data_IF_049308630169
#
_entry.id   IF_049308630169
#
_cell.length_a   1.000
_cell.length_b   1.000
_cell.length_c   1.000
_cell.angle_alpha   90.00
_cell.angle_beta   90.00
_cell.angle_gamma   90.00
#
_symmetry.space_group_name_H-M   'P 1'
#
loop_
_entity.id
_entity.type
_entity.pdbx_description
1 polymer ?
#
# COMPACT_ATOMS: atom_id res chain seq x y z
N UNK A 1 -3.56 1.75 -9.10
CA UNK A 1 -3.73 2.03 -7.69
C UNK A 1 -5.20 2.34 -7.64
N UNK A 2 -6.15 2.24 -6.80
CA UNK A 2 -7.17 2.70 -6.74
C UNK A 2 -7.97 3.22 -5.26
N UNK A 3 -8.21 4.50 -5.15
CA UNK A 3 -7.83 5.15 -3.84
C UNK A 3 -9.21 5.13 -2.99
N UNK A 4 -10.16 4.54 -3.74
CA UNK A 4 -11.42 4.61 -2.78
C UNK A 4 -11.68 5.73 -2.34
N UNK A 5 -12.55 5.46 -0.76
CA UNK A 5 -12.97 6.57 -0.45
C UNK A 5 -12.13 8.07 -0.33
N UNK A 6 -10.62 7.69 -0.15
CA UNK A 6 -9.56 8.87 -0.35
C UNK A 6 -9.51 9.58 -1.85
N UNK A 7 -10.70 10.44 -1.84
CA UNK A 7 -11.12 11.40 -3.13
C UNK A 7 -11.88 12.23 -2.92
N UNK A 8 -12.40 13.20 -3.80
CA UNK A 8 -13.07 13.98 -3.53
C UNK A 8 -13.76 14.11 -5.67
N UNK A 9 -14.95 14.09 -5.34
CA UNK A 9 -16.41 14.53 -6.64
C UNK A 9 -15.06 15.04 -8.24
N UNK A 10 -14.85 15.89 -7.54
CA UNK A 10 -13.67 17.24 -8.09
C UNK A 10 -12.80 16.59 -8.56
N UNK A 11 -12.37 15.65 -8.47
CA UNK A 11 -10.99 14.09 -9.14
C UNK A 11 -11.53 13.84 -10.07
N UNK A 12 -12.93 13.08 -10.04
CA UNK A 12 -13.68 12.10 -10.66
C UNK A 12 -14.10 12.78 -12.46
N UNK A 13 -14.51 11.22 -12.92
CA UNK A 13 -15.30 12.04 -14.32
C UNK A 13 -16.70 12.29 -13.77
N UNK A 14 -17.21 13.25 -13.94
CA UNK A 14 -18.73 13.50 -14.23
C UNK A 14 -18.74 14.28 -12.99
N UNK A 15 -18.06 14.57 -11.99
CA UNK A 15 -18.24 14.48 -10.67
C UNK A 15 -19.19 14.04 -9.81
N UNK A 16 -18.85 12.56 -10.16
CA UNK A 16 -19.64 11.23 -9.33
C UNK A 16 -18.83 11.12 -8.45
N UNK A 17 -19.63 10.19 -6.90
CA UNK A 17 -19.09 10.15 -5.76
C UNK A 17 -18.14 9.45 -5.84
N UNK A 18 -16.79 9.62 -4.81
CA UNK A 18 -15.56 8.13 -4.42
C UNK A 18 -16.14 7.14 -3.96
N UNK A 19 -16.16 5.82 -4.77
CA UNK A 19 -16.71 4.67 -4.45
C UNK A 19 -15.69 3.88 -3.19
N UNK A 20 -16.35 3.52 -2.50
CA UNK A 20 -15.88 2.28 -1.11
C UNK A 20 -16.90 1.37 -0.83
N UNK A 21 -16.01 0.08 0.01
CA UNK A 21 -17.19 -0.87 0.31
C UNK A 21 -18.33 -0.36 1.29
N UNK A 22 -18.56 0.56 2.01
CA UNK A 22 -18.88 1.64 2.77
C UNK A 22 -19.44 3.09 2.88
N UNK A 23 -20.72 3.41 3.04
CA UNK A 23 -20.54 4.96 2.52
C UNK A 23 -19.96 5.24 4.15
N UNK A 24 -19.03 5.46 4.55
CA UNK A 24 -18.17 6.21 5.59
C UNK A 24 -17.37 7.23 5.18
N UNK A 25 -17.56 8.47 5.46
CA UNK A 25 -16.47 9.99 5.15
C UNK A 25 -15.41 9.44 6.21
N UNK A 26 -14.22 9.43 5.39
CA UNK A 26 -12.96 9.51 5.97
C UNK A 26 -12.57 10.43 6.97
N UNK A 27 -11.90 11.30 7.64
CA UNK A 27 -11.35 12.42 8.39
C UNK A 27 -10.51 12.69 7.68
N UNK A 28 -10.30 13.85 8.19
CA UNK A 28 -9.67 14.74 6.86
C UNK A 28 -9.82 15.58 6.13
N UNK A 29 -9.23 15.79 4.78
CA UNK A 29 -9.20 16.44 3.51
C UNK A 29 -8.64 15.90 2.50
N UNK A 30 -9.36 16.09 1.17
CA UNK A 30 -8.89 15.58 -0.26
C UNK A 30 -7.75 16.81 -0.30
N UNK A 31 -7.01 16.67 -1.40
CA UNK A 31 -6.08 17.83 -1.61
C UNK A 31 -6.57 17.78 -3.20
N UNK A 32 -7.26 18.57 -3.85
CA UNK A 32 -7.56 19.06 -5.05
C UNK A 32 -6.98 19.75 -5.91
N UNK A 33 -7.48 19.83 -7.42
CA UNK A 33 -6.77 21.33 -8.08
C UNK A 33 -7.33 22.72 -7.50
N UNK A 34 -8.45 22.16 -6.38
CA UNK A 34 -8.35 24.23 -5.60
C UNK A 34 -7.59 24.33 -4.40
N UNK A 35 -6.84 23.00 -4.12
CA UNK A 35 -6.17 22.68 -2.85
C UNK A 35 -7.12 21.65 -2.08
N UNK A 36 -6.93 22.06 -0.42
CA UNK A 36 -7.66 21.12 0.43
C UNK A 36 -8.78 21.43 1.04
N UNK A 37 -9.57 20.23 0.15
CA UNK A 37 -11.12 20.38 0.42
C UNK A 37 -11.57 19.59 2.16
N UNK A 38 -12.59 19.48 2.37
CA UNK A 38 -13.09 18.11 3.25
C UNK A 38 -13.62 17.18 2.33
N UNK A 39 -13.33 16.22 2.50
CA UNK A 39 -13.48 15.01 1.99
C UNK A 39 -15.64 14.61 2.22
N UNK A 40 -16.10 13.95 1.10
CA UNK A 40 -17.26 13.68 0.95
C UNK A 40 -17.72 12.42 1.51
N UNK A 41 -18.93 12.04 2.19
CA UNK A 41 -19.22 10.98 1.94
C UNK A 41 -19.20 10.12 0.64
N UNK A 42 -18.48 8.51 1.03
CA UNK A 42 -18.65 7.68 -0.37
C UNK A 42 -19.55 7.15 -0.89
N UNK A 43 -20.06 6.96 -2.00
CA UNK A 43 -20.57 5.48 -2.33
C UNK A 43 -20.87 4.53 -2.00
N UNK A 44 -21.45 3.43 -1.25
CA UNK A 44 -20.73 1.75 -1.15
C UNK A 44 -20.58 0.85 -2.47
N UNK A 45 -19.59 0.09 -3.02
CA UNK A 45 -20.16 -0.09 -4.52
C UNK A 45 -21.13 -1.55 -4.30
N UNK A 46 -22.01 -1.32 -4.94
CA UNK A 46 -22.52 -2.65 -5.68
C UNK A 46 -22.31 -4.01 -5.48
N UNK A 47 -22.08 -5.01 -5.56
CA UNK A 47 -21.70 -5.99 -5.42
C UNK A 47 -21.40 -6.82 -7.09
N UNK A 48 -23.16 -6.01 -7.52
CA UNK A 48 -22.38 -6.21 -9.52
C UNK A 48 -21.27 -5.50 -10.08
N UNK A 49 -20.67 -4.22 -8.84
CA UNK A 49 -19.67 -3.10 -9.48
C UNK A 49 -18.47 -3.89 -9.50
N UNK A 50 -17.97 -4.61 -8.24
CA UNK A 50 -17.35 -5.57 -7.66
C UNK A 50 -16.49 -6.51 -8.93
N UNK A 51 -17.07 -6.89 -9.31
CA UNK A 51 -15.96 -7.60 -11.07
C UNK A 51 -15.42 -7.03 -11.84
N UNK A 52 -16.14 -5.72 -12.08
CA UNK A 52 -15.31 -4.30 -12.85
C UNK A 52 -14.19 -3.97 -12.02
N UNK A 53 -14.20 -4.05 -10.88
CA UNK A 53 -13.53 -3.23 -10.37
C UNK A 53 -11.55 -4.73 -10.21
N UNK A 54 -12.01 -5.67 -10.01
CA UNK A 54 -11.24 -6.72 -10.59
C UNK A 54 -10.78 -6.01 -12.13
N UNK A 55 -11.38 -6.29 -13.17
CA UNK A 55 -11.41 -5.92 -14.67
C UNK A 55 -10.19 -4.66 -14.60
N UNK A 56 -10.28 -3.68 -13.89
CA UNK A 56 -9.50 -2.26 -14.05
C UNK A 56 -8.10 -2.76 -13.23
N UNK A 57 -7.84 -3.57 -12.20
CA UNK A 57 -6.84 -4.01 -12.28
C UNK A 57 -6.15 -4.80 -13.21
N UNK A 58 -6.97 -6.36 -13.90
CA UNK A 58 -6.77 -6.93 -14.42
C UNK A 58 -5.58 -5.92 -15.75
N UNK A 59 -6.94 -5.00 -16.51
CA UNK A 59 -6.53 -3.86 -17.50
C UNK A 59 -5.49 -2.99 -17.20
N UNK A 60 -5.12 -3.18 -15.78
CA UNK A 60 -4.06 -1.88 -15.65
C UNK A 60 -3.00 -2.70 -15.18
N UNK A 61 -3.02 -3.92 -14.99
CA UNK A 61 -1.81 -5.09 -15.40
C UNK A 61 -1.15 -5.38 -16.66
N UNK A 62 -1.59 -5.52 -17.74
CA UNK A 62 -1.63 -5.37 -19.41
C UNK A 62 -1.08 -4.26 -19.65
N UNK A 63 -1.74 -3.22 -19.10
CA UNK A 63 -0.86 -2.11 -19.78
C UNK A 63 0.30 -1.77 -18.91
N UNK A 64 0.87 -1.89 -17.92
CA UNK A 64 2.00 -2.11 -17.40
C UNK A 64 2.97 -2.70 -17.83
N UNK A 65 2.70 -4.04 -18.00
CA UNK A 65 3.55 -5.01 -19.15
C UNK A 65 3.37 -4.31 -20.28
N UNK A 66 2.64 -3.78 -21.41
CA UNK A 66 2.64 -3.66 -22.54
C UNK A 66 4.14 -2.03 -22.21
N UNK A 67 3.79 -1.36 -21.16
CA UNK A 67 4.84 -0.41 -21.23
C UNK A 67 6.25 -1.11 -20.81
N UNK A 68 6.57 -2.07 -20.47
CA UNK A 68 8.10 -2.53 -19.90
C UNK A 68 8.38 -3.16 -18.93
N UNK A 69 7.18 -2.59 -17.58
CA UNK A 69 7.51 -2.85 -16.30
C UNK A 69 7.64 -4.46 -16.03
N UNK A 70 9.04 -4.50 -15.16
CA UNK A 70 9.42 -6.12 -15.15
C UNK A 70 8.24 -7.08 -14.28
N UNK A 71 7.18 -6.19 -13.52
CA UNK A 71 6.33 -6.97 -12.54
C UNK A 71 5.48 -5.56 -12.11
N UNK A 72 4.43 -6.15 -11.16
CA UNK A 72 3.31 -4.80 -10.40
C UNK A 72 3.23 -5.25 -9.24
N UNK A 73 3.26 -4.41 -8.32
CA UNK A 73 2.42 -4.56 -6.88
C UNK A 73 1.31 -3.85 -6.46
N UNK A 74 0.47 -4.99 -6.04
CA UNK A 74 -1.06 -4.67 -5.85
C UNK A 74 -0.81 -4.06 -4.27
N UNK A 75 -1.75 -2.80 -4.52
CA UNK A 75 -1.49 -1.61 -3.33
C UNK A 75 -2.94 -2.42 -2.41
N UNK A 76 -2.40 -3.00 -1.23
CA UNK A 76 -4.00 -3.39 -0.51
C UNK A 76 -3.43 -2.81 0.82
N UNK A 77 -2.89 -1.53 0.67
CA UNK A 77 -2.12 -0.90 2.41
C UNK A 77 -2.73 0.58 2.26
N UNK A 78 -2.24 0.98 3.40
CA UNK A 78 -2.38 2.79 3.64
C UNK A 78 -3.54 3.27 3.66
N UNK A 79 -4.71 2.40 3.37
CA UNK A 79 -6.22 2.75 3.77
C UNK A 79 -6.81 3.33 2.02
N UNK A 80 -6.68 2.95 1.36
CA UNK A 80 -7.39 2.89 -0.35
C UNK A 80 -7.73 1.53 -0.72
N UNK A 81 -8.72 1.83 -1.45
CA UNK A 81 -9.69 0.69 -1.59
C UNK A 81 -9.65 -0.91 -1.35
N UNK A 82 -8.33 -1.49 -1.23
CA UNK A 82 -8.67 -2.94 -0.95
C UNK A 82 -8.67 -3.10 0.59
N UNK A 83 -7.65 -2.10 1.13
CA UNK A 83 -7.34 -1.74 2.37
C UNK A 83 -8.55 -1.65 3.10
N UNK A 84 -9.34 -0.79 2.77
CA UNK A 84 -10.65 -0.49 3.14
C UNK A 84 -11.96 -1.58 3.13
N UNK A 85 -11.61 -2.30 1.80
CA UNK A 85 -12.52 -3.67 2.33
C UNK A 85 -11.69 -4.49 3.27
N UNK A 86 -10.28 -4.90 3.30
CA UNK A 86 -9.81 -5.45 4.71
C UNK A 86 -10.28 -5.11 5.76
N UNK A 87 -10.14 -4.09 6.26
CA UNK A 87 -10.69 -3.60 7.71
C UNK A 87 -11.86 -3.01 8.14
N UNK A 88 -12.42 -3.52 9.02
CA UNK A 88 -13.83 -3.33 9.69
C UNK A 88 -14.07 -1.88 9.98
N UNK A 89 -13.42 -1.07 10.41
CA UNK A 89 -13.63 0.70 10.57
C UNK A 89 -13.86 1.03 9.34
N UNK A 90 -13.73 0.34 8.50
CA UNK A 90 -14.28 1.18 6.92
C UNK A 90 -15.41 0.68 6.41
N UNK A 91 -15.19 -1.17 6.58
CA UNK A 91 -16.16 -2.19 5.84
C UNK A 91 -16.89 -2.56 6.54
N UNK A 92 -18.52 -2.10 6.15
CA UNK A 92 -19.69 -2.78 7.23
C UNK A 92 -20.57 -3.18 6.67
N UNK A 93 -19.82 -3.83 5.52
CA UNK A 93 -21.06 -4.47 4.32
C UNK A 93 -21.38 -5.98 4.71
N UNK A 94 -22.74 -6.21 4.81
CA UNK A 94 -23.37 -7.73 5.14
C UNK A 94 -23.13 -8.62 4.29
N UNK A 95 -23.07 -8.02 3.10
CA UNK A 95 -22.66 -9.39 1.90
C UNK A 95 -21.78 -10.30 1.90
N UNK A 96 -20.96 -10.63 0.82
CA UNK A 96 -19.87 -12.10 1.01
C UNK A 96 -18.64 -11.23 0.70
N UNK A 97 -18.63 -9.48 1.02
CA UNK A 97 -17.34 -8.87 0.86
C UNK A 97 -17.24 -7.55 2.36
N UNK A 98 -17.98 -8.64 3.38
CA UNK A 98 -17.84 -7.79 4.66
C UNK A 98 -18.27 -8.96 5.76
N UNK A 99 -18.17 -8.27 6.97
CA UNK A 99 -18.49 -8.85 8.02
C UNK A 99 -17.26 -10.17 8.68
N UNK A 100 -17.03 -11.17 7.87
CA UNK A 100 -16.09 -12.15 8.46
C UNK A 100 -14.92 -12.01 7.87
N UNK A 101 -14.33 -12.08 8.23
CA UNK A 101 -12.29 -12.01 7.84
C UNK A 101 -12.38 -12.43 6.00
N UNK A 102 -12.82 -13.90 5.99
CA UNK A 102 -12.95 -14.13 4.65
C UNK A 102 -13.16 -13.32 3.82
N UNK A 103 -14.68 -12.83 4.01
CA UNK A 103 -15.49 -11.89 3.40
C UNK A 103 -14.26 -10.53 3.14
N UNK A 104 -13.91 -9.85 4.28
CA UNK A 104 -13.24 -9.15 3.88
C UNK A 104 -12.12 -9.17 2.89
N UNK A 105 -11.36 -9.90 3.40
CA UNK A 105 -9.77 -9.89 2.36
C UNK A 105 -10.39 -10.81 0.94
N UNK A 106 -11.75 -11.39 0.23
CA UNK A 106 -12.44 -11.70 -0.88
C UNK A 106 -11.83 -10.86 -1.93
N UNK A 107 -11.69 -9.44 -1.86
CA UNK A 107 -11.61 -8.47 -3.03
C UNK A 107 -10.09 -8.37 -3.17
N UNK A 108 -9.31 -8.56 -2.33
CA UNK A 108 -7.63 -8.60 -2.69
C UNK A 108 -7.19 -9.97 -3.20
N UNK A 109 -8.28 -11.00 -2.36
CA UNK A 109 -8.06 -12.63 -3.01
C UNK A 109 -7.91 -11.91 -5.03
N UNK A 110 -9.45 -11.83 -4.82
CA UNK A 110 -9.27 -11.62 -6.62
C UNK A 110 -8.82 -10.89 -7.38
N UNK A 111 -8.63 -9.47 -6.86
CA UNK A 111 -7.93 -8.57 -7.65
C UNK A 111 -6.41 -9.68 -7.77
N UNK A 112 -5.54 -10.04 -6.71
CA UNK A 112 -4.58 -10.90 -6.59
C UNK A 112 -4.21 -11.95 -7.42
N UNK A 113 -5.41 -13.07 -7.69
CA UNK A 113 -5.17 -13.99 -8.37
C UNK A 113 -5.31 -13.30 -9.66
N UNK A 114 -6.76 -12.32 -10.62
CA UNK A 114 -6.71 -11.58 -11.99
C UNK A 114 -5.38 -11.11 -12.32
N UNK A 115 -4.48 -10.29 -10.94
CA UNK A 115 -2.79 -9.64 -11.83
C UNK A 115 -1.98 -10.47 -11.94
N UNK A 116 -2.35 -11.89 -11.14
CA UNK A 116 -1.17 -13.28 -11.08
C UNK A 116 -1.66 -14.04 -12.54
N UNK A 117 -2.73 -14.07 -12.98
CA UNK A 117 -3.41 -14.68 -14.13
C UNK A 117 -2.63 -13.75 -15.24
N UNK A 118 -2.53 -12.67 -15.54
CA UNK A 118 -1.84 -11.67 -16.05
C UNK A 118 -0.34 -11.75 -16.01
N UNK A 119 0.15 -11.44 -14.98
CA UNK A 119 1.64 -11.14 -15.31
C UNK A 119 2.45 -12.53 -15.10
N UNK A 120 2.16 -13.42 -14.56
CA UNK A 120 2.71 -14.61 -14.01
C UNK A 120 2.88 -14.19 -12.25
N UNK A 121 3.34 -15.66 -11.44
CA UNK A 121 3.12 -14.92 -9.93
C UNK A 121 3.99 -14.45 -9.59
N UNK A 122 5.92 -14.48 -10.10
CA UNK A 122 7.01 -14.09 -9.87
C UNK A 122 7.39 -13.21 -10.39
N UNK A 123 6.37 -12.06 -11.03
CA UNK A 123 6.07 -11.17 -10.87
C UNK A 123 5.39 -10.48 -10.81
N UNK A 124 5.04 -10.78 -9.20
CA UNK A 124 3.75 -10.16 -8.28
C UNK A 124 3.82 -9.77 -7.25
N UNK A 125 3.62 -8.71 -6.54
CA UNK A 125 3.98 -7.97 -5.03
C UNK A 125 2.87 -8.03 -4.90
N UNK A 126 2.68 -8.19 -3.29
CA UNK A 126 1.33 -7.40 -2.77
C UNK A 126 1.88 -6.45 -1.42
N UNK A 127 0.94 -5.17 -1.52
CA UNK A 127 1.56 -4.40 -0.29
C UNK A 127 0.51 -4.32 0.71
N UNK A 128 0.94 -4.24 2.34
CA UNK A 128 -0.15 -4.30 3.25
C UNK A 128 0.23 -3.72 4.29
N UNK A 129 -0.14 -3.20 4.86
CA UNK A 129 0.20 -2.52 5.93
C UNK A 129 -0.73 -2.44 7.07
N UNK A 130 -0.64 -3.78 8.20
CA UNK A 130 -1.48 -4.05 9.04
C UNK A 130 -1.99 -3.32 9.93
N UNK A 131 -1.15 -2.03 10.24
CA UNK A 131 -1.69 -1.30 11.63
C UNK A 131 -1.17 0.17 11.37
N UNK A 132 -1.13 0.93 10.11
CA UNK A 132 -0.86 2.04 9.48
C UNK A 132 -2.58 2.39 10.02
N UNK A 133 -2.51 3.70 10.71
CA UNK A 133 -3.65 4.06 10.69
C UNK A 133 -4.11 5.17 9.60
N UNK A 134 -3.16 5.79 9.11
CA UNK A 134 -3.35 6.50 7.73
C UNK A 134 -4.73 6.52 7.14
N UNK A 135 -4.69 7.89 6.34
CA UNK A 135 -6.46 7.91 6.26
C UNK A 135 -7.40 7.10 6.96
N UNK A 136 -7.37 7.73 8.17
CA UNK A 136 -8.84 7.42 8.95
C UNK A 136 -9.12 6.07 9.24
N UNK A 137 -8.09 4.75 9.11
CA UNK A 137 -7.88 3.65 9.09
C UNK A 137 -7.59 3.07 10.50
N UNK A 138 -8.75 1.59 10.64
CA UNK A 138 -8.64 0.85 11.40
C UNK A 138 -9.46 -0.51 11.93
N UNK A 139 -9.31 -1.21 12.47
CA UNK A 139 -9.79 -2.77 12.74
C UNK A 139 -9.69 -3.13 13.83
N UNK A 140 -10.85 -3.95 14.13
CA UNK A 140 -11.04 -4.22 15.25
C UNK A 140 -10.06 -5.62 15.67
N UNK A 141 -9.36 -6.07 15.09
CA UNK A 141 -8.61 -7.53 15.38
C UNK A 141 -7.47 -7.46 13.83
N UNK A 142 -6.53 -6.81 14.10
CA UNK A 142 -5.70 -6.50 12.72
C UNK A 142 -4.93 -7.89 12.93
N UNK A 143 -4.31 -8.21 14.10
CA UNK A 143 -3.18 -9.49 13.94
C UNK A 143 -3.96 -10.36 13.73
N UNK A 144 -5.31 -10.90 13.63
CA UNK A 144 -5.98 -12.13 13.12
C UNK A 144 -6.07 -11.75 11.48
N UNK A 145 -7.29 -10.63 11.50
CA UNK A 145 -7.06 -10.58 9.88
C UNK A 145 -5.90 -10.78 8.85
N UNK A 146 -4.45 -10.29 9.31
CA UNK A 146 -3.00 -9.66 8.31
C UNK A 146 -2.85 -11.15 8.33
N UNK A 147 -3.09 -12.12 9.70
CA UNK A 147 -2.46 -13.57 9.60
C UNK A 147 -2.74 -13.99 8.53
N UNK A 148 -4.72 -14.05 8.76
CA UNK A 148 -5.36 -14.50 7.22
C UNK A 148 -4.73 -14.11 6.36
N UNK A 149 -4.64 -12.71 5.84
CA UNK A 149 -4.57 -12.42 4.52
C UNK A 149 -2.75 -12.94 4.06
N UNK A 150 -1.68 -12.98 5.00
CA UNK A 150 -0.37 -13.32 4.43
C UNK A 150 -1.00 -14.75 4.54
N UNK A 151 -1.04 -15.76 5.31
CA UNK A 151 -1.63 -17.11 5.02
C UNK A 151 -2.46 -17.61 3.77
N UNK A 152 -3.50 -16.96 2.98
CA UNK A 152 -4.36 -16.84 1.91
C UNK A 152 -3.22 -16.35 0.84
N UNK A 153 -2.06 -15.60 1.38
CA UNK A 153 -1.56 -14.86 -0.35
C UNK A 153 -0.76 -15.86 -0.40
N UNK A 154 0.08 -16.62 0.10
CA UNK A 154 0.81 -18.16 0.09
C UNK A 154 0.29 -18.71 -1.29
N UNK A 155 -0.77 -18.99 -1.21
CA UNK A 155 -1.57 -19.83 -2.49
C UNK A 155 -1.30 -19.00 -3.84
N UNK A 156 -0.90 -17.99 -3.93
CA UNK A 156 -0.38 -16.81 -5.43
C UNK A 156 1.50 -17.26 -5.36
N UNK A 157 2.08 -18.10 -4.90
CA UNK A 157 3.29 -18.22 -5.06
C UNK A 157 4.07 -17.13 -5.44
N UNK A 158 3.53 -15.57 -4.98
CA UNK A 158 3.85 -14.20 -5.12
C UNK A 158 5.12 -14.26 -5.23
N UNK A 159 5.97 -13.05 -5.84
CA UNK A 159 7.47 -12.75 -6.08
C UNK A 159 7.87 -12.05 -4.76
N UNK A 160 6.72 -11.36 -4.20
CA UNK A 160 7.09 -10.90 -2.72
C UNK A 160 5.95 -10.41 -1.90
N UNK A 161 5.87 -10.48 -0.65
CA UNK A 161 4.90 -9.35 0.45
C UNK A 161 5.83 -8.46 1.07
N UNK A 162 5.28 -7.79 0.97
CA UNK A 162 5.65 -5.82 1.20
C UNK A 162 5.13 -5.60 2.70
N UNK A 163 5.61 -5.26 3.07
CA UNK A 163 4.85 -4.98 4.56
C UNK A 163 5.27 -3.47 5.45
N UNK A 164 4.31 -2.70 5.15
CA UNK A 164 4.95 -1.45 6.73
C UNK A 164 4.62 -1.77 7.89
N UNK A 165 5.55 -1.93 8.32
CA UNK A 165 5.87 -2.80 9.81
C UNK A 165 5.19 -0.85 10.60
N UNK A 166 4.09 -0.80 11.05
CA UNK A 166 3.64 0.51 11.66
C UNK A 166 3.02 1.55 11.02
N UNK A 167 3.13 2.74 11.79
CA UNK A 167 2.16 4.13 11.37
C UNK A 167 3.29 4.92 10.77
N UNK A 168 2.33 5.22 9.64
CA UNK A 168 3.47 6.32 8.60
C UNK A 168 3.19 7.82 9.64
N UNK A 169 3.59 8.53 9.28
CA UNK A 169 4.10 9.61 9.72
C UNK A 169 2.39 10.52 9.03
N UNK A 170 1.90 11.24 10.64
CA UNK A 170 0.91 11.46 10.20
C UNK A 170 -0.64 11.02 10.32
N UNK A 171 -0.08 9.45 10.38
CA UNK A 171 -1.32 9.04 10.68
C UNK A 171 -1.80 8.45 12.33
N UNK A 172 -1.04 8.81 12.92
CA UNK A 172 -1.31 8.10 14.37
C UNK A 172 -0.21 7.21 15.03
N UNK A 173 -0.54 7.14 15.98
CA UNK A 173 -0.20 6.03 17.09
C UNK A 173 -0.56 4.34 16.57
N UNK A 174 0.64 3.61 15.71
CA UNK A 174 -0.17 2.02 15.10
C UNK A 174 -0.47 1.11 16.66
N UNK A 175 -1.56 0.48 16.11
CA UNK A 175 -2.15 -0.55 17.27
C UNK A 175 -0.52 -1.59 17.72
N UNK A 176 -0.28 -2.42 18.97
CA UNK A 176 0.66 -3.58 18.85
C UNK A 176 0.23 -4.71 17.83
N UNK A 177 1.55 -4.97 17.22
CA UNK A 177 1.28 -5.87 16.07
C UNK A 177 2.48 -6.60 15.90
N UNK A 178 2.46 -8.53 15.99
CA UNK A 178 3.77 -9.16 16.10
C UNK A 178 4.22 -9.52 14.60
N UNK A 179 4.92 -8.72 14.07
CA UNK A 179 5.67 -8.82 12.75
C UNK A 179 6.47 -10.06 12.28
N UNK A 180 7.02 -10.47 13.12
CA UNK A 180 7.81 -11.66 13.15
C UNK A 180 7.06 -12.97 13.24
N UNK A 181 5.66 -13.23 13.59
CA UNK A 181 4.53 -14.17 13.71
C UNK A 181 3.86 -13.89 12.05
N UNK A 182 3.65 -12.75 11.61
CA UNK A 182 3.87 -12.15 9.98
C UNK A 182 4.64 -12.46 9.00
N UNK A 183 5.81 -12.47 9.17
CA UNK A 183 7.13 -13.07 8.80
C UNK A 183 7.13 -14.48 8.78
N UNK A 184 6.66 -15.50 9.95
CA UNK A 184 6.78 -16.97 10.36
C UNK A 184 5.73 -17.48 9.03
N UNK A 185 4.67 -16.55 8.98
CA UNK A 185 3.13 -17.14 8.37
C UNK A 185 3.68 -17.26 6.66
N UNK A 186 3.93 -15.98 6.00
CA UNK A 186 4.47 -15.42 4.66
C UNK A 186 5.62 -16.75 4.05
N UNK A 187 5.34 -17.57 2.74
CA UNK A 187 6.29 -18.44 3.01
C UNK A 187 7.43 -17.84 1.46
N UNK A 188 7.04 -16.98 0.95
CA UNK A 188 7.82 -16.12 0.25
C UNK A 188 9.16 -15.15 0.31
N UNK A 189 9.30 -14.21 -0.19
CA UNK A 189 9.78 -13.13 -0.03
C UNK A 189 9.28 -12.14 0.54
N UNK A 190 10.00 -11.67 1.78
CA UNK A 190 9.74 -10.60 2.60
C UNK A 190 9.83 -9.11 2.48
N UNK A 191 9.26 -7.86 2.09
CA UNK A 191 9.67 -6.75 2.21
C UNK A 191 9.20 -5.68 3.19
N UNK A 192 10.54 -5.74 4.09
CA UNK A 192 9.95 -4.73 5.10
C UNK A 192 9.95 -3.46 4.68
N UNK A 193 9.19 -2.76 5.42
CA UNK A 193 9.38 -1.28 5.33
C UNK A 193 8.79 -0.06 6.57
N UNK A 194 9.25 1.11 6.75
CA UNK A 194 8.92 1.85 7.74
C UNK A 194 10.11 2.21 8.62
N UNK A 195 10.64 3.38 7.77
CA UNK A 195 11.51 3.96 8.70
C UNK A 195 12.66 3.68 9.46
N UNK A 196 13.24 2.66 8.37
CA UNK A 196 14.24 1.80 8.06
C UNK A 196 15.83 2.75 8.26
N UNK A 197 17.09 2.72 8.42
CA UNK A 197 18.50 3.12 8.11
C UNK A 197 19.03 1.88 7.63
N UNK A 198 20.42 2.13 7.64
CA UNK A 198 21.48 0.84 7.20
C UNK A 198 21.18 0.19 8.22
N UNK A 199 21.58 0.18 9.98
CA UNK A 199 22.13 -0.55 10.29
C UNK A 199 20.99 -1.36 10.73
N UNK A 200 19.80 -0.97 11.17
CA UNK A 200 18.37 -1.42 10.98
C UNK A 200 18.47 -2.56 9.86
N UNK A 201 18.57 -2.29 8.55
CA UNK A 201 18.09 -3.06 7.79
C UNK A 201 19.11 -3.82 7.78
N UNK A 202 20.18 -4.10 7.90
CA UNK A 202 20.70 -4.97 7.80
C UNK A 202 20.99 -6.25 9.21
N UNK A 203 20.29 -5.23 10.29
CA UNK A 203 19.88 -6.22 11.22
C UNK A 203 18.84 -7.41 10.50
N UNK A 204 17.82 -6.62 10.19
CA UNK A 204 16.76 -7.47 9.87
C UNK A 204 16.90 -8.53 9.15
N UNK A 205 17.62 -8.35 7.84
CA UNK A 205 18.16 -9.54 7.01
C UNK A 205 19.06 -10.12 7.55
N UNK A 206 19.87 -9.52 8.35
CA UNK A 206 21.29 -11.15 9.14
C UNK A 206 20.45 -11.67 9.81
N UNK A 207 19.13 -11.30 10.55
CA UNK A 207 18.52 -12.17 11.48
C UNK A 207 17.07 -13.03 10.88
N UNK A 208 17.26 -12.81 9.39
CA UNK A 208 15.69 -13.49 8.66
C UNK A 208 14.17 -12.66 8.97
N UNK A 209 14.27 -11.56 9.25
CA UNK A 209 13.55 -11.14 9.78
C UNK A 209 12.63 -10.54 8.44
N UNK A 210 13.63 -9.90 7.48
CA UNK A 210 13.10 -9.50 6.22
C UNK A 210 13.94 -10.00 5.08
N UNK A 211 13.17 -10.33 3.90
CA UNK A 211 14.79 -10.73 3.05
C UNK A 211 15.18 -9.57 2.38
N UNK A 212 14.12 -8.23 2.18
CA UNK A 212 14.50 -7.09 1.74
C UNK A 212 13.97 -5.49 2.11
N UNK A 213 14.59 -4.51 2.23
CA UNK A 213 14.08 -3.61 2.81
C UNK A 213 14.14 -2.54 1.91
N UNK A 214 12.23 -1.60 1.92
CA UNK A 214 12.12 -0.87 1.32
C UNK A 214 12.55 0.39 2.02
N UNK A 215 13.63 1.79 1.15
CA UNK A 215 13.47 3.03 1.71
C UNK A 215 13.03 4.34 1.10
N UNK A 216 11.95 4.78 1.40
CA UNK A 216 11.02 5.80 0.76
C UNK A 216 11.82 7.02 1.00
N UNK A 217 11.54 8.07 1.90
CA UNK A 217 12.34 9.47 2.15
C UNK A 217 13.79 9.81 1.67
N UNK A 218 14.36 8.02 2.76
CA UNK A 218 16.06 8.14 2.07
C UNK A 218 16.59 8.18 0.50
N UNK A 219 15.27 7.63 0.09
CA UNK A 219 15.47 7.36 -1.58
C UNK A 219 15.28 8.72 -2.42
N UNK A 220 14.69 9.51 -1.82
CA UNK A 220 13.88 10.55 -2.33
C UNK A 220 15.14 11.71 -2.59
N UNK A 221 15.99 11.49 -1.28
CA UNK A 221 16.82 12.73 -1.64
C UNK A 221 18.15 12.34 -1.99
N UNK A 222 18.44 10.54 -2.08
CA UNK A 222 19.89 10.18 -2.28
C UNK A 222 19.27 9.63 -2.84
N UNK A 223 19.75 9.76 -4.72
CA UNK A 223 19.48 9.03 -6.05
C UNK A 223 20.42 7.79 -6.42
N UNK A 224 21.76 7.47 -5.57
CA UNK A 224 22.71 6.60 -5.34
C UNK A 224 22.74 6.38 -3.43
N UNK A 225 21.32 5.78 -3.21
CA UNK A 225 21.55 5.50 -1.45
C UNK A 225 22.07 4.30 -1.13
N UNK A 226 21.89 3.40 -2.24
CA UNK A 226 22.68 2.32 -1.78
C UNK A 226 24.46 2.08 -1.93
N UNK A 227 25.08 3.11 -3.26
CA UNK A 227 26.35 3.26 -3.14
C UNK A 227 26.43 4.24 -1.42
N UNK A 228 25.98 5.02 -1.28
CA UNK A 228 26.30 5.69 0.40
C UNK A 228 26.36 4.50 1.35
N UNK A 229 25.10 3.65 0.88
CA UNK A 229 25.11 2.66 2.19
C UNK A 229 26.41 1.81 2.37
N UNK A 230 26.92 1.83 1.07
CA UNK A 230 28.18 0.61 1.08
C UNK A 230 29.37 1.20 1.04
N UNK A 231 29.41 2.84 1.43
CA UNK A 231 30.73 3.19 1.71
C UNK A 231 30.56 3.79 3.00
N UNK A 232 29.43 3.76 3.41
CA UNK A 232 29.25 4.82 4.76
C UNK A 232 28.91 6.24 4.86
N UNK A 233 28.45 6.79 3.37
CA UNK A 233 28.81 8.25 3.45
C UNK A 233 27.76 8.70 3.77
N UNK A 234 27.34 10.07 3.79
CA UNK A 234 26.61 10.87 4.27
C UNK A 234 25.51 10.87 3.59
N UNK A 235 23.81 11.03 3.78
CA UNK A 235 22.96 11.35 3.16
C UNK A 235 22.55 12.46 2.88
N UNK A 236 22.01 13.16 2.08
CA UNK A 236 21.28 14.42 1.67
C UNK A 236 20.32 14.02 2.79
N UNK A 237 19.82 15.62 3.37
CA UNK A 237 18.39 15.74 3.86
C UNK A 237 17.63 15.88 2.83
N UNK A 238 16.31 15.03 3.06
CA UNK A 238 14.95 15.51 2.51
C UNK A 238 14.33 16.60 2.59
N UNK A 239 13.74 17.47 2.10
CA UNK A 239 12.97 18.10 1.82
C UNK A 239 12.18 18.43 1.68
N UNK A 240 11.35 18.04 3.10
CA UNK A 240 9.33 16.93 2.64
C UNK A 240 8.43 18.15 2.05
N UNK A 241 8.98 19.79 2.10
CA UNK A 241 8.29 20.58 1.34
C UNK A 241 7.93 20.33 -0.33
N UNK A 242 9.02 19.65 -0.74
CA UNK A 242 8.88 19.88 -2.04
C UNK A 242 8.28 17.98 -2.50
N UNK A 243 8.35 17.20 -1.49
CA UNK A 243 7.72 15.66 -1.72
C UNK A 243 6.36 15.97 -2.80
N UNK A 244 5.31 16.48 -2.91
CA UNK A 244 4.43 16.91 -3.52
C UNK A 244 4.11 18.07 -4.70
N UNK A 245 3.78 17.70 -5.76
CA UNK A 245 3.60 18.43 -6.84
C UNK A 245 5.57 19.43 -7.10
N UNK A 246 5.24 20.38 -7.71
CA UNK A 246 6.17 21.38 -8.12
C UNK A 246 6.65 20.48 -9.61
N UNK A 247 8.24 20.62 -9.32
CA UNK A 247 8.89 20.90 -11.10
C UNK A 247 10.28 19.78 -10.50
N UNK A 248 11.54 19.85 -11.46
CA UNK A 248 12.62 19.24 -10.93
C UNK A 248 13.75 19.50 -9.13
N UNK A 249 13.01 20.64 -8.82
CA UNK A 249 13.28 21.20 -7.73
C UNK A 249 12.55 20.15 -6.17
N UNK A 250 13.77 19.32 -5.37
CA UNK A 250 13.15 18.59 -4.80
C UNK A 250 12.97 17.05 -5.12
N UNK A 251 13.32 17.29 -6.20
CA UNK A 251 12.97 15.86 -7.24
C UNK A 251 14.21 15.10 -7.94
N UNK A 252 14.88 15.79 -8.87
CA UNK A 252 15.35 15.44 -9.73
C UNK A 252 17.08 16.30 -9.45
N UNK A 253 17.06 16.90 -8.35
CA UNK A 253 17.93 17.82 -8.30
C UNK A 253 19.27 17.38 -6.75
N UNK A 254 18.64 16.61 -6.54
CA UNK A 254 19.11 16.53 -5.31
C UNK A 254 20.77 15.71 -5.81
N UNK A 255 22.11 15.91 -5.23
CA UNK A 255 23.26 15.19 -5.76
C UNK A 255 23.57 14.05 -5.30
N UNK A 256 24.45 12.93 -6.87
CA UNK A 256 25.03 12.00 -6.47
C UNK A 256 26.56 12.42 -5.38
N UNK A 257 26.75 11.23 -4.44
CA UNK A 257 28.28 11.25 -3.83
C UNK A 257 29.38 11.88 -5.41
N UNK A 258 28.93 11.39 -6.39
CA UNK A 258 30.12 11.85 -7.55
C UNK A 258 29.24 12.80 -8.54
N UNK A 259 29.57 13.72 -8.65
CA UNK A 259 29.58 14.77 -9.60
C UNK A 259 29.84 14.48 -11.19
#
# INVERSE_FOLDING_TARGET
>A
WHVGRISHPSLLPNNVLPVAPSAIKPAGKAFTFKGLVDYVEPRALELSELPGIVADYEHATKSALAAGFDGVEVHGANGYLLDQFLRDGSNTRSDNYGGSIENRARLLMEVTKAVVEVAGADKVGVRISPVNPFNDMKDSNPQALFNYVTEQLNQFGLAYLHVVEGGIHGGGEADPFDFEQLRKLFKGAYIANLSYDKARGNAAIASGHADAVAYGVPFIANPDLVERFKLDAPLNEADSKSFYGGSEKGYTDYPFLKA
#
